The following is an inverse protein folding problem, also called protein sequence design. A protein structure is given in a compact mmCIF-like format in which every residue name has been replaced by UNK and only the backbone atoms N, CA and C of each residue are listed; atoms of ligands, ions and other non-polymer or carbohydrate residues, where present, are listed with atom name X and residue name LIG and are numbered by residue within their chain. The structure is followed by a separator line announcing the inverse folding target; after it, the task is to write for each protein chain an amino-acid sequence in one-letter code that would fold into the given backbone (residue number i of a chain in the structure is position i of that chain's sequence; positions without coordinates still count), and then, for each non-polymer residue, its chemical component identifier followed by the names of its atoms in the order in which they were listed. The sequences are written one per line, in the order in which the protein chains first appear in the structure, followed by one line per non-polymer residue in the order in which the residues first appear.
data_IF_858363856341
#
_entry.id   IF_858363856341
#
_cell.length_a   1.000
_cell.length_b   1.000
_cell.length_c   1.000
_cell.angle_alpha   90.00
_cell.angle_beta   90.00
_cell.angle_gamma   90.00
#
_symmetry.space_group_name_H-M   'P 1'
#
loop_
_entity.id
_entity.type
_entity.pdbx_description
1 polymer ?
#
# COMPACT_ATOMS: atom_id res chain seq x y z
N UNK A 1 4.24 -8.85 17.00
CA UNK A 1 3.01 -7.81 16.78
C UNK A 1 2.34 -8.22 15.41
N UNK A 2 1.04 -7.76 15.30
CA UNK A 2 0.46 -7.75 13.67
C UNK A 2 0.73 -6.82 12.61
N UNK A 3 1.36 -7.27 11.24
CA UNK A 3 1.44 -6.31 10.18
C UNK A 3 0.01 -5.46 10.48
N UNK A 4 0.01 -4.48 10.04
CA UNK A 4 -1.16 -3.10 9.86
C UNK A 4 -0.82 -2.26 8.52
N UNK A 5 -1.87 -2.33 7.97
CA UNK A 5 -2.10 -1.33 6.58
C UNK A 5 -2.13 0.07 7.30
N UNK A 6 -1.56 1.07 6.92
CA UNK A 6 -1.14 2.26 7.36
C UNK A 6 -1.34 3.21 6.54
N UNK A 7 -2.37 4.61 6.20
CA UNK A 7 -2.30 5.48 5.39
C UNK A 7 -1.21 6.38 6.14
N UNK A 8 -0.26 6.79 4.77
CA UNK A 8 1.01 8.10 5.05
C UNK A 8 0.63 8.87 3.87
N UNK A 9 0.46 10.11 4.38
CA UNK A 9 0.21 11.45 3.40
C UNK A 9 1.20 12.17 4.48
N UNK A 10 2.12 12.61 3.27
CA UNK A 10 3.57 13.01 3.56
C UNK A 10 3.84 13.94 1.77
N UNK A 11 5.24 15.15 2.06
CA UNK A 11 4.72 15.92 1.23
C UNK A 11 5.59 15.62 -0.25
N UNK A 12 6.36 14.06 -0.19
CA UNK A 12 6.78 13.45 -1.38
C UNK A 12 6.28 12.41 -1.40
N UNK A 13 4.99 11.67 -0.79
CA UNK A 13 4.68 10.24 -0.92
C UNK A 13 3.28 10.26 -0.26
N UNK A 14 2.10 10.12 -1.07
CA UNK A 14 0.80 9.87 -0.11
C UNK A 14 0.47 8.05 -0.59
N UNK A 15 -0.27 7.55 0.49
CA UNK A 15 -0.29 6.14 0.10
C UNK A 15 -0.18 5.12 0.87
N UNK A 16 -0.76 3.98 0.77
CA UNK A 16 -0.48 2.84 1.42
C UNK A 16 0.47 2.05 1.89
N UNK A 17 1.09 2.07 3.24
CA UNK A 17 2.11 1.26 3.84
C UNK A 17 2.10 0.36 4.82
N UNK A 18 2.86 -0.40 5.25
CA UNK A 18 2.68 -1.66 5.80
C UNK A 18 3.77 -0.80 7.25
N UNK A 19 3.02 -0.89 8.72
CA UNK A 19 3.35 -0.72 9.38
C UNK A 19 5.10 -1.23 10.18
N UNK A 20 5.40 -2.44 9.28
CA UNK A 20 6.34 -3.11 9.45
C UNK A 20 7.86 -3.43 8.53
N UNK A 21 7.10 -3.09 7.11
CA UNK A 21 8.34 -2.98 6.16
C UNK A 21 8.43 -1.86 5.10
N UNK A 22 9.32 -2.20 4.23
CA UNK A 22 9.33 -1.01 3.28
C UNK A 22 7.97 -1.23 1.89
N UNK A 23 7.02 -2.22 2.40
CA UNK A 23 6.09 -2.66 1.40
C UNK A 23 4.93 -1.41 1.07
N UNK A 24 4.67 -1.01 0.34
CA UNK A 24 3.56 0.16 0.19
C UNK A 24 3.60 0.71 -1.08
N UNK A 25 2.31 1.12 -1.14
CA UNK A 25 1.70 1.53 -2.80
C UNK A 25 1.46 2.89 -2.95
N UNK A 26 1.68 3.57 -3.56
CA UNK A 26 1.71 5.11 -3.59
C UNK A 26 0.14 5.44 -4.42
N UNK A 27 -0.57 5.97 -3.55
CA UNK A 27 -1.79 6.58 -3.83
C UNK A 27 -1.63 7.42 -5.40
N UNK A 28 -2.34 6.94 -6.45
CA UNK A 28 -2.97 7.43 -7.76
C UNK A 28 -3.64 8.88 -7.43
N UNK A 29 -3.58 9.76 -8.49
CA UNK A 29 -4.47 10.52 -8.33
C UNK A 29 -6.01 10.65 -8.43
N UNK A 30 -6.46 10.60 -6.95
CA UNK A 30 -7.99 9.66 -6.48
C UNK A 30 -9.13 11.37 -6.82
N UNK A 31 -9.59 11.26 -7.81
CA UNK A 31 -10.54 12.01 -8.20
C UNK A 31 -11.86 12.26 -8.39
N UNK A 32 -12.12 10.70 -7.34
CA UNK A 32 -13.27 10.97 -6.87
C UNK A 32 -13.41 9.60 -5.64
N UNK A 33 -14.45 9.76 -5.03
CA UNK A 33 -14.58 8.53 -3.69
C UNK A 33 -14.49 7.41 -4.03
N UNK A 34 -15.34 7.04 -5.31
CA UNK A 34 -15.29 5.21 -6.07
C UNK A 34 -13.83 5.08 -6.41
N UNK A 35 -13.06 5.92 -7.07
CA UNK A 35 -11.29 5.86 -7.33
C UNK A 35 -10.74 5.26 -5.60
N UNK A 36 -11.05 6.13 -4.68
CA UNK A 36 -10.45 5.88 -3.24
C UNK A 36 -10.74 4.58 -2.89
N UNK A 37 -12.11 4.28 -2.70
CA UNK A 37 -12.95 2.89 -2.52
C UNK A 37 -12.11 2.37 -2.94
N UNK A 38 -11.84 2.17 -4.22
CA UNK A 38 -10.92 1.20 -5.49
C UNK A 38 -10.10 1.03 -4.82
N UNK A 39 -8.68 2.28 -4.72
CA UNK A 39 -7.69 1.94 -4.17
C UNK A 39 -7.51 1.31 -3.00
N UNK A 40 -8.70 1.42 -1.95
CA UNK A 40 -8.74 1.12 -0.74
C UNK A 40 -8.15 -0.50 -0.72
N UNK A 41 -9.46 -0.94 -1.38
CA UNK A 41 -9.86 -2.34 -1.52
C UNK A 41 -8.14 -2.81 -2.27
N UNK A 42 -7.62 -2.66 -3.19
CA UNK A 42 -6.91 -2.97 -4.20
C UNK A 42 -5.67 -2.90 -2.84
N UNK A 43 -5.30 -1.90 -2.21
CA UNK A 43 -3.97 -2.13 -1.14
C UNK A 43 -3.96 -3.44 -0.11
N UNK A 44 -5.41 -3.42 0.39
CA UNK A 44 -6.32 -4.39 1.40
C UNK A 44 -5.66 -6.12 0.77
N UNK A 45 -6.17 -5.78 -0.46
CA UNK A 45 -5.87 -7.50 -1.10
C UNK A 45 -4.33 -7.60 -1.43
N UNK A 46 -4.01 -6.85 -1.59
CA UNK A 46 -2.05 -6.89 -1.48
C UNK A 46 -1.61 -6.92 -0.68
N UNK A 47 -2.19 -6.38 0.46
CA UNK A 47 -1.46 -6.27 1.84
C UNK A 47 -1.45 -7.60 2.42
N UNK A 48 -2.74 -8.52 2.18
CA UNK A 48 -2.96 -9.46 3.18
C UNK A 48 -1.74 -10.40 2.20
N UNK A 49 -1.83 -10.38 0.96
CA UNK A 49 -1.14 -11.47 0.10
C UNK A 49 0.73 -11.41 0.46
N UNK A 50 0.89 -9.81 0.70
CA UNK A 50 2.30 -9.74 0.88
C UNK A 50 2.69 -9.98 2.38
N UNK A 51 3.88 -11.21 2.53
CA UNK A 51 4.51 -11.56 3.43
C UNK A 51 5.82 -10.26 4.37
N UNK A 52 5.56 -9.93 4.99
CA UNK A 52 6.85 -9.02 5.73
C UNK A 52 7.90 -9.59 5.99
N UNK A 53 8.14 -10.76 5.72
CA UNK A 53 9.58 -12.06 6.08
C UNK A 53 10.37 -11.14 4.48
N UNK A 54 9.92 -11.00 3.69
CA UNK A 54 10.40 -10.61 2.63
C UNK A 54 10.66 -9.04 2.31
N UNK A 55 12.12 -8.93 2.35
CA UNK A 55 13.12 -7.37 2.11
C UNK A 55 12.67 -7.14 0.76
N UNK A 56 13.20 -5.74 0.46
CA UNK A 56 12.81 -5.16 -0.95
C UNK A 56 13.38 -5.81 -1.98
N UNK A 57 11.88 -6.21 -2.39
CA UNK A 57 11.77 -6.07 -4.12
C UNK A 57 10.38 -6.75 -4.28
N UNK A 58 9.82 -5.54 -4.68
CA UNK A 58 8.71 -5.80 -5.58
C UNK A 58 9.21 -5.72 -6.84
N UNK A 59 9.27 -6.65 -7.47
CA UNK A 59 9.36 -6.82 -8.97
C UNK A 59 8.14 -7.77 -9.73
N UNK A 60 6.77 -7.10 -9.29
CA UNK A 60 5.74 -7.42 -10.28
C UNK A 60 6.04 -6.80 -11.76
N UNK A 61 7.22 -7.59 -12.59
CA UNK A 61 7.04 -7.12 -14.05
C UNK A 61 6.29 -7.97 -14.66
N UNK A 62 5.65 -7.73 -15.74
CA UNK A 62 4.79 -7.64 -16.65
C UNK A 62 3.78 -9.39 -17.21
#
# INVERSE_FOLDING_TARGET
MSKRLIWVDGDKFTGWCCSQCMWGLTAPRLESTVAALAFNRLAQEDFEKHDCTSGPHGESRS
#
